data_IF_292983981778
#
_entry.id   IF_292983981778
#
_cell.length_a   1.000
_cell.length_b   1.000
_cell.length_c   1.000
_cell.angle_alpha   90.00
_cell.angle_beta   90.00
_cell.angle_gamma   90.00
#
_symmetry.space_group_name_H-M   'P 1'
#
loop_
_entity.id
_entity.type
_entity.pdbx_description
1 polymer ?
#
# COMPACT_ATOMS: atom_id res chain seq x y z
N UNK A 1 -7.99 27.34 8.72
CA UNK A 1 -7.77 26.14 7.80
C UNK A 1 -7.45 24.79 8.71
N UNK A 2 -6.46 25.20 9.45
CA UNK A 2 -6.24 23.88 10.12
C UNK A 2 -7.07 22.85 11.09
N UNK A 3 -8.19 23.22 11.32
CA UNK A 3 -9.28 22.85 12.47
C UNK A 3 -9.87 21.80 11.16
N UNK A 4 -10.31 22.28 9.90
CA UNK A 4 -11.16 21.63 8.76
C UNK A 4 -10.29 20.04 8.83
N UNK A 5 -8.92 20.56 8.55
CA UNK A 5 -8.02 19.24 7.61
C UNK A 5 -8.13 18.38 9.21
N UNK A 6 -7.67 18.61 9.92
CA UNK A 6 -7.44 18.07 11.50
C UNK A 6 -8.93 17.50 11.88
N UNK A 7 -10.06 17.87 11.71
CA UNK A 7 -11.51 16.99 11.88
C UNK A 7 -11.33 15.76 10.72
N UNK A 8 -11.04 16.33 9.57
CA UNK A 8 -10.66 15.33 8.38
C UNK A 8 -9.92 14.32 8.76
N UNK A 9 -8.68 14.25 8.64
CA UNK A 9 -7.80 13.33 9.43
C UNK A 9 -8.68 12.54 10.49
N UNK A 10 -9.26 13.10 11.83
CA UNK A 10 -9.65 12.23 12.56
C UNK A 10 -11.16 11.25 12.57
N UNK A 11 -12.04 11.47 11.40
CA UNK A 11 -12.86 11.07 10.67
C UNK A 11 -12.09 10.31 9.78
N UNK A 12 -11.27 10.62 8.94
CA UNK A 12 -10.80 9.51 8.36
C UNK A 12 -10.00 8.57 9.14
N UNK A 13 -9.26 8.54 10.08
CA UNK A 13 -8.65 7.50 11.14
C UNK A 13 -10.15 7.08 12.22
N UNK A 14 -11.45 7.56 11.93
CA UNK A 14 -12.32 7.27 12.83
C UNK A 14 -13.02 5.99 11.35
N UNK A 15 -12.17 5.64 10.10
CA UNK A 15 -12.99 5.12 8.67
C UNK A 15 -13.88 5.54 8.40
N UNK A 16 -14.15 7.12 8.55
CA UNK A 16 -15.14 7.83 7.42
C UNK A 16 -14.28 7.88 5.83
N UNK A 17 -14.76 7.15 5.06
CA UNK A 17 -14.33 7.22 3.89
C UNK A 17 -14.50 8.60 3.19
N UNK A 18 -15.74 9.17 3.27
CA UNK A 18 -15.70 10.38 2.59
C UNK A 18 -14.88 11.50 2.89
N UNK A 19 -14.50 11.25 4.55
CA UNK A 19 -13.85 12.08 4.97
C UNK A 19 -11.97 11.66 4.31
N UNK A 20 -11.55 10.53 4.33
CA UNK A 20 -10.66 10.52 3.62
C UNK A 20 -10.69 10.60 2.10
N UNK A 21 -11.33 10.48 1.46
CA UNK A 21 -11.75 11.03 0.17
C UNK A 21 -11.39 12.76 -0.38
N UNK A 22 -11.86 12.95 0.56
CA UNK A 22 -11.73 14.85 0.66
C UNK A 22 -10.32 15.00 0.81
N UNK A 23 -9.76 14.36 1.91
CA UNK A 23 -8.30 14.42 2.04
C UNK A 23 -7.69 14.44 0.65
N UNK A 24 -8.06 12.94 0.05
CA UNK A 24 -7.36 12.96 -1.15
C UNK A 24 -7.51 14.08 -2.45
N UNK A 25 -8.42 14.49 -2.37
CA UNK A 25 -8.73 15.79 -3.42
C UNK A 25 -8.14 16.52 -3.00
N UNK A 26 -7.88 17.02 -1.94
CA UNK A 26 -6.95 18.10 -1.88
C UNK A 26 -5.68 18.38 -1.85
N UNK A 27 -5.07 17.05 -1.58
CA UNK A 27 -4.00 16.91 -1.43
C UNK A 27 -2.90 16.22 -2.82
N UNK A 28 -3.94 15.84 -3.29
CA UNK A 28 -3.75 14.64 -5.09
C UNK A 28 -2.48 15.52 -5.86
N UNK A 29 -2.61 16.87 -5.91
CA UNK A 29 -1.87 17.83 -7.10
C UNK A 29 -0.68 17.92 -6.19
N UNK A 30 -0.70 18.17 -5.29
CA UNK A 30 0.80 18.49 -4.30
C UNK A 30 1.19 17.57 -4.11
N UNK A 31 0.94 16.22 -4.11
CA UNK A 31 1.33 14.82 -3.64
C UNK A 31 2.10 14.30 -5.25
N UNK A 32 1.62 14.98 -6.06
CA UNK A 32 1.89 14.17 -7.52
C UNK A 32 2.70 15.16 -7.81
N UNK A 33 2.97 16.18 -7.83
CA UNK A 33 4.12 17.18 -8.13
C UNK A 33 5.21 16.65 -7.46
N UNK A 34 4.83 16.31 -5.54
CA UNK A 34 6.08 16.37 -5.20
C UNK A 34 6.71 14.57 -5.62
N UNK A 35 6.53 13.62 -5.89
CA UNK A 35 5.98 12.59 -6.46
C UNK A 35 7.40 12.59 -7.68
N UNK A 36 6.87 13.47 -8.85
CA UNK A 36 7.37 13.37 -10.07
C UNK A 36 8.73 14.14 -9.63
N UNK A 37 8.57 14.87 -8.59
CA UNK A 37 9.96 15.68 -8.41
C UNK A 37 11.06 14.55 -7.84
N UNK A 38 10.76 13.95 -6.73
CA UNK A 38 11.32 12.93 -5.92
C UNK A 38 11.87 11.43 -7.39
N UNK A 39 11.26 11.05 -8.44
CA UNK A 39 11.11 10.16 -9.37
C UNK A 39 12.54 10.81 -10.31
N UNK A 40 12.31 11.74 -10.75
CA UNK A 40 13.69 12.43 -11.79
C UNK A 40 13.62 11.87 -12.95
N UNK A 41 14.37 12.50 -13.80
CA UNK A 41 13.99 11.98 -15.33
C UNK A 41 14.55 10.38 -15.26
N UNK A 42 15.12 9.71 -14.30
CA UNK A 42 15.82 8.29 -14.70
C UNK A 42 14.94 7.49 -14.41
N UNK A 43 14.08 7.75 -12.96
CA UNK A 43 13.31 6.95 -12.39
C UNK A 43 11.61 6.80 -13.26
N UNK A 44 11.39 7.99 -13.45
CA UNK A 44 10.13 8.32 -14.51
C UNK A 44 9.90 7.79 -15.71
N UNK A 45 11.32 7.43 -16.06
CA UNK A 45 11.32 5.78 -17.88
C UNK A 45 10.70 4.95 -17.01
N UNK A 46 11.08 4.51 -15.87
CA UNK A 46 10.61 3.13 -15.07
C UNK A 46 9.56 2.83 -13.85
N UNK A 47 8.88 4.14 -13.71
CA UNK A 47 7.75 4.22 -12.67
C UNK A 47 7.37 5.13 -12.76
N UNK A 48 5.92 4.68 -13.20
CA UNK A 48 4.62 5.72 -13.16
C UNK A 48 4.45 6.76 -11.95
N UNK A 49 4.31 8.12 -11.48
CA UNK A 49 3.99 8.84 -11.18
C UNK A 49 2.81 8.34 -10.39
N UNK A 50 1.58 7.98 -11.55
CA UNK A 50 0.47 8.18 -10.99
C UNK A 50 0.32 6.41 -10.12
N UNK A 51 1.26 5.70 -10.45
CA UNK A 51 1.55 4.26 -9.37
C UNK A 51 2.22 4.14 -8.33
N UNK A 52 2.77 5.34 -8.37
CA UNK A 52 3.46 5.41 -7.12
C UNK A 52 2.18 6.21 -6.22
N UNK A 53 1.35 6.95 -6.66
CA UNK A 53 0.72 8.18 -5.95
C UNK A 53 -0.46 7.17 -5.44
N UNK A 54 -1.06 6.09 -6.37
CA UNK A 54 -1.77 5.60 -6.07
C UNK A 54 -1.72 4.36 -4.85
N UNK A 55 -0.43 3.62 -4.86
CA UNK A 55 0.33 3.37 -3.68
C UNK A 55 0.51 3.90 -2.21
N UNK A 56 0.82 5.14 -2.37
CA UNK A 56 0.84 6.13 -1.48
C UNK A 56 -0.60 6.12 -0.92
N UNK A 57 -0.94 6.72 -1.55
CA UNK A 57 -2.36 6.70 -1.00
C UNK A 57 -3.50 5.64 -0.39
N UNK A 58 -3.20 4.78 -0.88
CA UNK A 58 -3.56 2.93 -0.23
C UNK A 58 -2.50 2.85 1.30
N UNK A 59 -1.24 3.41 1.13
CA UNK A 59 -0.85 3.50 2.87
C UNK A 59 -1.16 4.11 3.43
N UNK A 60 -1.71 5.24 2.31
CA UNK A 60 -2.28 6.43 3.66
C UNK A 60 -3.64 5.87 4.00
N UNK A 61 -4.65 5.62 3.47
CA UNK A 61 -6.14 4.81 4.01
C UNK A 61 -5.85 3.70 5.11
N UNK A 62 -4.29 2.76 4.52
CA UNK A 62 -4.60 2.19 5.83
C UNK A 62 -3.84 2.29 6.75
N UNK A 63 -2.92 3.37 7.27
CA UNK A 63 -2.15 4.14 7.93
C UNK A 63 -3.11 4.76 8.58
N UNK A 64 -4.20 5.76 8.31
CA UNK A 64 -4.32 7.22 8.92
C UNK A 64 -4.72 6.91 10.40
N UNK A 65 -5.10 5.89 10.45
CA UNK A 65 -5.77 5.56 12.19
C UNK A 65 -4.78 5.45 13.09
N UNK A 66 -3.33 5.78 12.64
CA UNK A 66 -2.36 5.73 13.66
C UNK A 66 -2.06 7.06 13.72
N UNK A 67 -2.49 7.69 12.48
CA UNK A 67 -1.90 9.33 12.59
C UNK A 67 -2.20 10.16 13.73
N UNK A 68 -1.01 10.47 14.68
CA UNK A 68 -1.45 11.38 15.45
C UNK A 68 -0.86 13.14 14.81
N UNK A 69 -2.11 13.57 14.49
CA UNK A 69 -2.21 15.19 13.88
C UNK A 69 -1.54 15.67 14.72
N UNK A 70 -0.50 16.70 13.84
CA UNK A 70 -0.08 17.56 14.63
C UNK A 70 -0.43 19.11 14.20
N UNK A 71 0.04 19.42 12.73
CA UNK A 71 -0.08 20.13 11.80
C UNK A 71 -0.51 19.87 10.09
N UNK A 72 -0.43 20.66 9.24
CA UNK A 72 -0.88 20.65 7.66
C UNK A 72 0.46 20.31 7.35
N UNK A 73 1.57 20.49 8.06
CA UNK A 73 2.90 20.45 6.95
C UNK A 73 3.24 19.14 7.55
N UNK A 74 3.00 18.39 8.38
CA UNK A 74 3.37 17.22 9.29
C UNK A 74 2.65 16.36 8.62
N UNK A 75 1.63 16.34 8.27
CA UNK A 75 0.41 15.46 7.58
C UNK A 75 1.13 15.52 6.20
N UNK A 76 1.20 16.04 5.41
CA UNK A 76 1.88 16.37 4.37
C UNK A 76 3.30 15.73 3.87
N UNK A 77 4.11 15.88 5.08
CA UNK A 77 5.11 15.58 4.91
C UNK A 77 4.62 13.81 5.35
N UNK A 78 4.37 13.57 6.34
CA UNK A 78 3.61 11.84 6.32
C UNK A 78 3.72 11.79 5.05
N UNK A 79 2.76 12.40 4.00
CA UNK A 79 2.16 11.88 2.92
C UNK A 79 3.48 11.56 2.13
N UNK A 80 4.08 12.38 2.11
CA UNK A 80 5.40 12.39 1.46
C UNK A 80 6.17 11.38 1.56
N UNK A 81 6.68 10.99 2.97
CA UNK A 81 7.39 10.12 3.55
C UNK A 81 6.82 8.72 2.71
N UNK A 82 5.61 8.42 2.95
CA UNK A 82 4.71 7.29 2.18
C UNK A 82 5.34 7.16 1.08
N UNK A 83 5.13 8.04 0.24
CA UNK A 83 5.41 7.71 -1.63
C UNK A 83 6.62 8.02 -1.72
N UNK A 84 7.76 8.40 -0.51
CA UNK A 84 9.40 8.12 -0.57
C UNK A 84 9.73 6.65 -0.47
N UNK A 85 8.83 5.74 0.28
CA UNK A 85 9.15 4.45 0.58
C UNK A 85 8.70 3.42 -0.41
N UNK A 86 7.51 4.09 -1.05
CA UNK A 86 7.59 3.36 -2.45
C UNK A 86 7.93 3.20 -3.46
N UNK A 87 8.60 4.48 -3.89
CA UNK A 87 10.04 4.93 -4.76
C UNK A 87 10.72 4.17 -3.99
N UNK A 88 11.41 4.03 -3.10
CA UNK A 88 12.50 3.60 -2.93
C UNK A 88 12.56 1.71 -2.76
N UNK A 89 11.27 1.83 -2.52
CA UNK A 89 11.07 -0.07 -2.84
C UNK A 89 10.77 -0.30 -4.17
N UNK A 90 10.57 0.52 -4.64
CA UNK A 90 10.35 -0.06 -6.69
C UNK A 90 11.93 -0.19 -7.26
N UNK A 91 12.75 0.68 -6.58
CA UNK A 91 13.96 1.47 -7.13
C UNK A 91 14.71 -0.13 -6.57
N UNK A 92 14.82 -0.27 -4.99
CA UNK A 92 15.34 -2.07 -4.70
C UNK A 92 14.73 -3.41 -5.44
N UNK A 93 13.41 -3.64 -5.65
CA UNK A 93 13.37 -4.85 -5.84
C UNK A 93 14.34 -5.19 -7.42
N UNK A 94 14.33 -3.76 -8.25
CA UNK A 94 14.92 -3.89 -9.32
C UNK A 94 16.15 -3.94 -9.47
N UNK A 95 17.26 -3.57 -8.66
CA UNK A 95 18.83 -4.00 -7.80
C UNK A 95 18.44 -5.98 -7.68
N UNK A 96 17.41 -6.59 -7.28
CA UNK A 96 17.83 -7.60 -6.95
C UNK A 96 17.21 -8.76 -7.87
N UNK A 97 16.59 -8.44 -9.39
CA UNK A 97 16.06 -9.29 -10.07
C UNK A 97 16.68 -9.09 -11.35
N UNK A 98 17.47 -10.45 -11.90
CA UNK A 98 17.65 -10.68 -13.13
C UNK A 98 16.29 -10.47 -14.03
N UNK A 99 16.75 -10.25 -15.24
CA UNK A 99 15.09 -9.67 -16.17
C UNK A 99 14.41 -10.96 -16.60
N UNK A 100 13.51 -11.54 -15.05
CA UNK A 100 12.43 -12.04 -15.99
C UNK A 100 11.64 -11.00 -16.43
N UNK A 101 10.96 -11.51 -18.22
CA UNK A 101 10.54 -11.02 -19.09
C UNK A 101 9.17 -10.97 -18.77
N UNK A 102 8.49 -10.03 -18.24
CA UNK A 102 7.26 -9.53 -17.97
C UNK A 102 6.07 -10.19 -19.44
N UNK A 103 5.74 -10.84 -19.73
CA UNK A 103 4.63 -10.99 -20.78
C UNK A 103 3.51 -9.89 -21.05
N UNK A 104 4.01 -8.61 -20.36
CA UNK A 104 2.83 -7.19 -20.62
C UNK A 104 3.52 -6.57 -20.84
N UNK A 105 4.56 -6.39 -22.02
CA UNK A 105 5.32 -5.39 -22.64
C UNK A 105 3.57 -5.05 -23.83
N UNK A 106 2.78 -4.24 -23.37
CA UNK A 106 1.90 -3.50 -23.89
C UNK A 106 2.62 -2.06 -24.50
N UNK A 107 2.75 -2.03 -25.46
CA UNK A 107 3.37 -0.94 -26.46
C UNK A 107 2.38 0.89 -25.51
N UNK A 108 3.33 1.62 -25.57
CA UNK A 108 2.98 2.81 -25.01
C UNK A 108 2.14 3.57 -26.08
N UNK A 109 0.88 2.53 -26.50
CA UNK A 109 -0.08 3.36 -27.37
C UNK A 109 -1.33 4.55 -26.72
N UNK A 110 -0.69 5.94 -27.34
CA UNK A 110 -2.34 6.87 -26.74
C UNK A 110 -3.46 6.44 -25.68
N UNK A 111 -2.70 7.09 -24.70
CA UNK A 111 -3.83 7.61 -23.46
C UNK A 111 -5.66 7.36 -23.79
N UNK A 112 -5.69 6.11 -23.48
CA UNK A 112 -7.41 6.42 -23.86
C UNK A 112 -7.63 6.60 -22.22
N UNK A 113 -9.09 7.35 -22.43
CA UNK A 113 -9.20 7.78 -21.17
C UNK A 113 -10.06 6.72 -19.87
N UNK A 114 -9.79 5.42 -20.76
CA UNK A 114 -10.22 4.24 -20.01
C UNK A 114 -9.12 3.72 -19.27
N UNK A 115 -7.76 4.29 -19.24
CA UNK A 115 -6.74 3.37 -18.23
C UNK A 115 -6.74 4.14 -17.22
N UNK A 116 -7.06 5.24 -16.65
CA UNK A 116 -7.41 6.03 -15.53
C UNK A 116 -8.84 6.04 -14.93
N UNK A 117 -9.33 5.79 -15.41
CA UNK A 117 -11.01 5.19 -15.05
C UNK A 117 -11.15 3.87 -14.26
N UNK A 118 -10.27 2.93 -15.29
CA UNK A 118 -9.82 1.51 -15.09
C UNK A 118 -9.11 1.64 -13.01
N UNK A 119 -8.02 2.66 -13.55
CA UNK A 119 -7.48 2.48 -12.22
C UNK A 119 -8.17 2.97 -10.77
N UNK A 120 -8.82 4.26 -10.79
CA UNK A 120 -10.01 4.36 -10.02
C UNK A 120 -10.70 3.43 -9.29
N UNK A 121 -11.42 2.93 -10.49
CA UNK A 121 -12.16 2.03 -10.10
C UNK A 121 -11.18 0.87 -9.06
N UNK A 122 -10.54 -0.04 -9.68
CA UNK A 122 -9.55 -0.51 -9.02
C UNK A 122 -8.98 0.17 -7.71
N UNK A 123 -9.01 1.05 -7.76
CA UNK A 123 -8.34 1.39 -6.17
C UNK A 123 -9.45 1.49 -5.29
N UNK A 124 -10.80 2.14 -5.84
CA UNK A 124 -11.72 2.33 -5.15
C UNK A 124 -12.20 0.36 -4.08
N UNK A 125 -12.29 -0.41 -5.45
CA UNK A 125 -12.48 -1.79 -5.10
C UNK A 125 -11.56 -2.59 -3.87
N UNK A 126 -10.08 -2.23 -3.90
CA UNK A 126 -8.91 -2.45 -3.33
C UNK A 126 -9.33 -1.69 -2.23
N UNK A 127 -9.80 -0.64 -1.63
CA UNK A 127 -10.56 -0.12 -0.43
C UNK A 127 -11.13 -0.56 0.13
N UNK A 128 -12.19 -0.86 -0.51
CA UNK A 128 -13.63 -1.00 -0.39
C UNK A 128 -13.72 -2.94 0.77
N UNK A 129 -12.98 -3.31 -0.73
CA UNK A 129 -12.69 -4.55 0.35
C UNK A 129 -11.44 -4.64 1.56
N UNK A 130 -10.63 -3.83 1.75
CA UNK A 130 -9.81 -3.68 2.73
C UNK A 130 -10.82 -3.29 3.87
N UNK A 131 -11.25 -2.45 3.57
CA UNK A 131 -12.48 -1.82 4.62
C UNK A 131 -13.80 -2.47 4.93
N UNK A 132 -13.65 -3.95 4.18
CA UNK A 132 -14.79 -5.32 4.81
C UNK A 132 -13.67 -6.20 5.23
N UNK A 133 -12.70 -5.88 5.47
CA UNK A 133 -12.18 -7.09 6.11
C UNK A 133 -11.92 -6.71 7.41
N UNK A 134 -12.07 -7.72 9.00
CA UNK A 134 -11.64 -7.78 9.99
C UNK A 134 -10.69 -6.95 10.89
N UNK A 135 -11.20 -6.37 11.56
CA UNK A 135 -9.87 -4.71 11.91
C UNK A 135 -8.47 -5.55 12.12
N UNK A 136 -8.33 -6.88 12.84
CA UNK A 136 -7.39 -7.72 12.96
C UNK A 136 -6.51 -8.14 11.64
N UNK A 137 -7.34 -8.18 10.40
CA UNK A 137 -7.09 -8.71 9.21
C UNK A 137 -5.95 -7.72 8.56
N UNK A 138 -6.78 -6.46 8.66
CA UNK A 138 -6.29 -5.19 8.29
C UNK A 138 -5.06 -4.83 8.33
N UNK A 139 -5.24 -4.92 10.20
CA UNK A 139 -3.84 -4.45 10.93
C UNK A 139 -2.51 -5.13 10.60
N UNK A 140 -3.10 -6.89 10.28
CA UNK A 140 -1.95 -7.63 10.11
C UNK A 140 -1.33 -7.47 8.61
N UNK A 141 -1.91 -6.94 7.35
CA UNK A 141 -1.66 -6.60 6.18
C UNK A 141 -0.88 -5.06 6.62
N UNK A 142 -1.21 -4.37 6.97
CA UNK A 142 -0.88 -3.53 7.36
C UNK A 142 0.56 -3.34 7.87
N UNK A 143 1.16 -3.60 8.75
CA UNK A 143 2.26 -4.45 9.36
C UNK A 143 2.89 -4.92 8.66
N UNK A 144 3.00 -5.94 7.86
CA UNK A 144 3.51 -6.77 6.67
C UNK A 144 3.68 -6.72 5.47
N UNK A 145 3.30 -5.56 4.98
CA UNK A 145 3.17 -5.12 3.43
C UNK A 145 3.29 -3.77 3.37
N UNK A 146 2.95 -2.73 5.05
CA UNK A 146 3.32 -1.67 4.48
C UNK A 146 4.16 -1.22 5.30
N UNK A 147 4.52 -1.29 6.57
CA UNK A 147 5.17 -1.12 7.51
C UNK A 147 6.63 -2.08 6.92
N UNK A 148 6.39 -3.16 6.61
CA UNK A 148 7.20 -4.57 6.50
C UNK A 148 7.62 -5.05 8.00
N UNK A 149 7.39 -4.90 8.64
CA UNK A 149 8.01 -5.59 10.10
C UNK A 149 8.22 -7.32 9.92
N UNK A 150 9.12 -7.38 10.61
CA UNK A 150 9.10 -9.07 10.83
C UNK A 150 8.53 -9.52 11.69
N UNK A 151 7.70 -11.06 11.19
CA UNK A 151 6.55 -11.50 12.15
C UNK A 151 6.64 -11.62 13.68
N UNK A 152 7.82 -11.62 13.58
CA UNK A 152 8.36 -11.62 15.47
C UNK A 152 7.85 -10.13 16.40
N UNK A 153 7.46 -9.20 15.49
CA UNK A 153 7.47 -7.72 15.86
C UNK A 153 6.08 -7.95 15.60
N UNK A 154 5.60 -8.13 14.61
CA UNK A 154 4.49 -8.22 14.41
C UNK A 154 3.50 -9.11 15.18
N UNK A 155 4.13 -10.03 16.09
CA UNK A 155 3.12 -11.20 16.85
C UNK A 155 3.50 -10.15 18.18
N UNK A 156 4.47 -9.34 18.69
CA UNK A 156 4.50 -8.79 19.62
C UNK A 156 3.42 -7.48 19.69
N UNK A 157 3.10 -6.79 18.55
CA UNK A 157 2.71 -5.89 18.85
C UNK A 157 0.90 -6.55 18.63
N UNK A 158 0.64 -7.37 18.18
CA UNK A 158 -0.31 -7.92 18.09
C UNK A 158 -1.17 -9.00 19.48
N UNK A 159 -0.07 -9.44 20.42
CA UNK A 159 -0.37 -9.97 21.45
C UNK A 159 -0.42 -11.52 21.00
N UNK A 160 0.64 -11.72 19.77
CA UNK A 160 0.48 -13.05 19.60
C UNK A 160 1.62 -13.81 18.96
N UNK A 161 2.10 -15.04 18.92
CA UNK A 161 2.81 -15.71 18.28
C UNK A 161 3.57 -15.11 16.94
N UNK A 162 4.60 -15.36 16.48
CA UNK A 162 4.98 -15.30 15.22
C UNK A 162 4.24 -16.36 14.00
N UNK A 163 4.09 -17.42 14.55
CA UNK A 163 3.17 -18.47 13.67
C UNK A 163 1.94 -18.50 13.24
N UNK A 164 1.28 -17.57 14.59
CA UNK A 164 0.05 -17.04 14.42
C UNK A 164 0.00 -15.44 13.74
N UNK A 165 0.32 -14.87 13.66
CA UNK A 165 0.56 -13.61 12.91
C UNK A 165 0.86 -14.32 10.99
N UNK A 166 1.57 -15.12 11.08
CA UNK A 166 2.42 -16.22 9.55
C UNK A 166 0.56 -16.31 9.11
N UNK A 167 0.17 -17.05 9.60
CA UNK A 167 -1.37 -17.55 9.48
C UNK A 167 -2.60 -16.73 9.18
N UNK A 168 -2.27 -15.29 10.07
CA UNK A 168 -3.72 -14.54 10.11
C UNK A 168 -3.35 -13.46 8.91
N UNK A 169 -2.06 -13.36 8.35
CA UNK A 169 -1.80 -13.18 7.40
C UNK A 169 -2.12 -13.63 6.17
N UNK A 170 -1.85 -15.20 5.87
CA UNK A 170 -2.78 -15.95 5.15
C UNK A 170 -4.25 -15.68 4.83
N UNK A 171 -4.57 -16.02 5.99
CA UNK A 171 -5.90 -15.35 5.91
C UNK A 171 -6.72 -14.20 4.94
N UNK A 172 -5.84 -13.06 6.08
CA UNK A 172 -6.43 -11.68 5.42
C UNK A 172 -5.65 -11.54 3.98
N UNK A 173 -5.15 -12.14 3.84
CA UNK A 173 -4.96 -11.98 1.67
C UNK A 173 -6.04 -13.11 1.06
N UNK A 174 -5.99 -13.88 2.09
CA UNK A 174 -7.33 -14.69 1.12
C UNK A 174 -8.38 -14.16 1.38
N UNK A 175 -9.13 -13.34 2.25
CA UNK A 175 -9.97 -12.64 2.70
C UNK A 175 -10.29 -11.35 1.51
N UNK A 176 -9.11 -11.05 1.46
CA UNK A 176 -8.59 -9.83 0.47
C UNK A 176 -9.11 -10.25 -0.84
N UNK A 177 -8.66 -11.35 -1.30
CA UNK A 177 -8.33 -12.11 -2.80
C UNK A 177 -10.24 -12.39 -2.88
N UNK A 178 -10.81 -12.48 -2.07
CA UNK A 178 -12.29 -12.96 -2.56
C UNK A 178 -13.24 -11.96 -2.60
N UNK A 179 -12.91 -10.28 -2.17
CA UNK A 179 -13.49 -8.85 -2.49
C UNK A 179 -13.03 -8.39 -3.55
N UNK A 180 -11.84 -8.32 -3.97
CA UNK A 180 -11.19 -7.87 -4.88
C UNK A 180 -10.83 -8.42 -6.60
N UNK A 181 -11.37 -9.79 -6.29
CA UNK A 181 -10.39 -10.43 -6.95
C UNK A 181 -9.06 -11.26 -6.95
N UNK A 182 -8.61 -10.80 -8.55
CA UNK A 182 -6.94 -11.48 -8.42
C UNK A 182 -6.19 -10.14 -8.07
N UNK A 183 -5.52 -10.55 -7.16
CA UNK A 183 -4.31 -9.64 -6.07
C UNK A 183 -2.85 -10.14 -6.82
N UNK A 184 -2.86 -10.45 -7.76
CA UNK A 184 -1.37 -10.88 -8.44
C UNK A 184 -0.69 -9.45 -9.26
N UNK A 185 -1.97 -8.95 -8.94
CA UNK A 185 -1.24 -7.45 -9.90
C UNK A 185 -1.12 -5.99 -8.84
N UNK A 186 -1.26 -6.28 -7.77
CA UNK A 186 -1.20 -5.49 -6.42
C UNK A 186 0.67 -5.82 -5.98
N UNK A 187 1.31 -6.38 -6.71
CA UNK A 187 2.97 -6.44 -6.27
C UNK A 187 3.21 -6.45 -4.70
N UNK A 188 2.03 -6.95 -4.08
CA UNK A 188 2.08 -7.49 -2.92
C UNK A 188 3.05 -8.42 -3.00
N UNK A 189 4.61 -8.49 -1.94
CA UNK A 189 5.81 -9.28 -2.15
C UNK A 189 5.35 -10.80 -1.48
N UNK A 190 5.16 -11.47 -2.61
CA UNK A 190 5.38 -13.33 -2.73
C UNK A 190 6.13 -13.52 -1.37
N UNK A 191 5.66 -13.50 0.52
CA UNK A 191 7.29 -13.96 1.21
C UNK A 191 7.02 -15.91 0.82
N UNK A 192 7.90 -15.97 0.35
CA UNK A 192 8.19 -17.62 -0.24
C UNK A 192 7.67 -18.03 0.87
N UNK A 193 6.71 -19.06 0.96
CA UNK A 193 5.95 -19.93 2.31
C UNK A 193 6.93 -21.06 1.89
N UNK A 194 7.55 -21.12 1.35
CA UNK A 194 8.43 -22.10 1.02
C UNK A 194 10.04 -22.83 1.34
N UNK A 195 9.98 -21.82 2.01
CA UNK A 195 11.36 -21.93 3.00
C UNK A 195 11.12 -22.77 4.05
N UNK A 196 11.41 -24.01 4.55
CA UNK A 196 11.69 -24.84 5.87
C UNK A 196 10.48 -26.30 5.95
N UNK A 197 9.72 -27.18 5.14
CA UNK A 197 9.21 -27.91 5.72
C UNK A 197 10.07 -29.15 5.16
N UNK A 198 11.52 -28.88 5.21
CA UNK A 198 12.23 -30.46 5.14
C UNK A 198 13.78 -30.16 6.16
N UNK A 199 13.26 -30.30 7.93
CA UNK A 199 14.31 -31.10 8.38
C UNK A 199 13.55 -31.63 9.85
N UNK A 200 12.64 -33.15 9.52
CA UNK A 200 12.45 -33.77 10.81
C UNK A 200 12.07 -34.84 11.00
N UNK A 201 12.85 -35.67 9.84
CA UNK A 201 12.77 -37.11 10.02
C UNK A 201 14.25 -37.97 9.20
N UNK A 202 14.80 -38.29 11.11
CA UNK A 202 15.47 -38.77 11.02
C UNK A 202 16.67 -39.34 12.25
N UNK A 203 15.97 -40.44 12.69
CA UNK A 203 16.48 -41.11 13.65
C UNK A 203 16.42 -40.72 15.42
#
# INVERSE_FOLDING_TARGET
MDSRIETLVKEAAGGSRTAFDRLVGMYRERLERFIRTRLGRQLEKRLDAEDVLQEALLRAFCSIGRLQWRDEEAFFSWLGSLAEHVIKSAAEKKSRTVPLQHPFDVPASRVAPSKALRREERFERLRDSLAALPPEHREVILLARIERLPFDEIGKRMGRSSAAAKMLLARALKGLKRGFGNTDSLHLPQASLDGEMEAGHGR
#
